data_IF_043784175643
#
_entry.id   IF_043784175643
#
_cell.length_a   1.000
_cell.length_b   1.000
_cell.length_c   1.000
_cell.angle_alpha   90.00
_cell.angle_beta   90.00
_cell.angle_gamma   90.00
#
_symmetry.space_group_name_H-M   'P 1'
#
loop_
_entity.id
_entity.type
_entity.pdbx_description
1 polymer ?
#
# COMPACT_ATOMS: atom_id res chain seq x y z
N UNK A 1 -1.75 22.86 -17.87
CA UNK A 1 -1.38 22.13 -17.86
C UNK A 1 -0.83 21.78 -16.53
N UNK A 2 -0.32 22.50 -15.61
CA UNK A 2 -0.11 22.58 -13.99
C UNK A 2 -0.79 21.63 -13.26
N UNK A 3 -1.90 21.50 -13.43
CA UNK A 3 -3.10 20.77 -12.97
C UNK A 3 -2.35 19.40 -13.10
N UNK A 4 -2.16 18.72 -14.56
CA UNK A 4 -2.24 17.60 -15.05
C UNK A 4 -0.93 17.09 -14.39
N UNK A 5 0.34 17.74 -14.84
CA UNK A 5 1.39 17.53 -14.15
C UNK A 5 1.12 17.07 -12.81
N UNK A 6 0.22 17.72 -11.64
CA UNK A 6 0.78 17.34 -10.45
C UNK A 6 -0.30 16.49 -10.06
N UNK A 7 -1.19 15.85 -11.26
CA UNK A 7 -2.08 14.70 -11.27
C UNK A 7 -1.17 13.82 -11.03
N UNK A 8 -0.06 13.60 -12.51
CA UNK A 8 0.35 12.71 -12.98
C UNK A 8 1.48 12.47 -11.86
N UNK A 9 1.76 13.28 -11.21
CA UNK A 9 2.73 13.31 -10.06
C UNK A 9 2.80 12.58 -8.81
N UNK A 10 1.27 12.86 -8.64
CA UNK A 10 0.60 12.05 -6.91
C UNK A 10 0.28 10.47 -7.90
N UNK A 11 0.01 10.55 -8.74
CA UNK A 11 -0.43 9.10 -8.95
C UNK A 11 0.89 8.16 -9.44
N UNK A 12 1.98 8.90 -9.70
CA UNK A 12 3.33 8.21 -9.60
C UNK A 12 3.76 8.04 -8.51
N UNK A 13 3.39 8.85 -7.21
CA UNK A 13 4.12 8.67 -5.68
C UNK A 13 2.93 7.26 -5.26
N UNK A 14 1.64 7.23 -5.53
CA UNK A 14 0.81 5.89 -5.25
C UNK A 14 1.58 4.85 -6.05
N UNK A 15 1.83 4.73 -7.49
CA UNK A 15 2.29 3.28 -7.68
C UNK A 15 3.79 2.99 -7.44
N UNK A 16 4.57 4.27 -6.62
CA UNK A 16 5.75 3.93 -5.81
C UNK A 16 5.89 3.11 -4.84
N UNK A 17 5.02 3.70 -3.89
CA UNK A 17 4.16 3.69 -2.83
C UNK A 17 3.53 1.99 -2.72
N UNK A 18 2.85 1.44 -3.56
CA UNK A 18 1.74 0.19 -3.74
C UNK A 18 3.52 -0.86 -4.31
N UNK A 19 4.28 -0.76 -5.07
CA UNK A 19 5.85 -1.11 -5.09
C UNK A 19 6.15 -1.07 -3.86
N UNK A 20 6.79 -0.31 -2.95
CA UNK A 20 7.04 -0.73 -1.83
C UNK A 20 6.28 -1.54 -0.83
N UNK A 21 5.17 -1.21 -0.94
CA UNK A 21 4.27 -2.03 -0.13
C UNK A 21 4.39 -3.21 -0.29
N UNK A 22 4.34 -3.70 -1.61
CA UNK A 22 4.39 -5.15 -2.06
C UNK A 22 5.84 -5.81 -1.56
N UNK A 23 6.80 -5.48 -2.11
CA UNK A 23 8.05 -5.69 -1.41
C UNK A 23 7.86 -5.38 -0.20
N UNK A 24 7.93 -5.17 0.68
CA UNK A 24 7.70 -5.10 2.43
C UNK A 24 6.85 -6.66 2.93
N UNK A 25 5.52 -6.36 2.02
CA UNK A 25 4.98 -7.64 2.41
C UNK A 25 5.32 -9.38 2.05
N UNK A 26 6.19 -9.37 0.54
CA UNK A 26 7.10 -10.34 -0.03
C UNK A 26 8.21 -10.99 1.09
N UNK A 27 8.76 -9.73 1.52
CA UNK A 27 9.87 -10.13 2.29
C UNK A 27 9.19 -10.34 3.70
N UNK A 28 7.83 -9.87 4.10
CA UNK A 28 6.98 -10.02 5.56
C UNK A 28 6.60 -11.79 5.23
N UNK A 29 6.07 -12.25 4.17
CA UNK A 29 6.08 -13.51 4.21
C UNK A 29 7.07 -14.32 3.59
N UNK A 30 8.49 -14.04 4.05
CA UNK A 30 9.33 -15.17 3.79
C UNK A 30 10.20 -15.43 5.24
N UNK A 31 9.33 -14.20 5.97
CA UNK A 31 10.14 -14.29 7.72
C UNK A 31 8.67 -14.79 8.61
N UNK A 32 7.74 -14.84 8.12
CA UNK A 32 6.28 -15.52 8.60
C UNK A 32 6.65 -17.27 8.50
N UNK A 33 6.28 -17.92 9.77
CA UNK A 33 6.24 -19.09 10.14
C UNK A 33 4.83 -20.10 10.29
N UNK A 34 4.04 -19.09 10.55
CA UNK A 34 2.70 -19.70 10.29
C UNK A 34 1.87 -19.31 9.26
N UNK A 35 1.37 -20.48 9.00
CA UNK A 35 0.30 -20.29 7.28
C UNK A 35 -0.67 -18.92 7.02
N UNK A 36 -0.80 -18.69 8.49
CA UNK A 36 -1.81 -17.58 7.94
C UNK A 36 -1.40 -16.64 7.73
N UNK A 37 -0.38 -16.04 8.89
CA UNK A 37 0.61 -14.89 8.28
C UNK A 37 1.00 -14.85 6.99
N UNK A 38 1.83 -16.04 6.54
CA UNK A 38 1.72 -16.74 4.87
C UNK A 38 0.92 -16.24 4.22
N UNK A 39 -0.30 -16.72 4.33
CA UNK A 39 -1.13 -16.54 3.69
C UNK A 39 -1.62 -14.68 3.86
N UNK A 40 -1.72 -14.19 4.74
CA UNK A 40 -1.79 -12.91 4.81
C UNK A 40 -1.23 -11.72 3.92
N UNK A 41 0.24 -12.47 4.24
CA UNK A 41 1.11 -10.90 3.72
C UNK A 41 1.21 -11.44 1.60
N UNK A 42 0.92 -12.85 1.66
CA UNK A 42 1.09 -13.03 -0.17
C UNK A 42 0.06 -12.62 -0.61
N UNK A 43 -1.67 -12.46 0.28
CA UNK A 43 -2.65 -11.89 -0.27
C UNK A 43 -2.71 -9.97 -0.48
N UNK A 44 -1.44 -9.45 0.43
CA UNK A 44 -1.80 -8.32 0.31
C UNK A 44 -0.56 -8.04 -1.01
N UNK A 45 0.11 -8.69 -0.54
CA UNK A 45 1.55 -8.37 -1.11
C UNK A 45 0.82 -7.97 -3.08
N UNK A 46 -0.01 -9.32 -3.08
CA UNK A 46 -0.35 -9.67 -4.36
C UNK A 46 -1.86 -8.70 -4.75
N UNK A 47 -2.28 -7.78 -3.80
CA UNK A 47 -3.46 -6.72 -3.88
C UNK A 47 -2.58 -5.60 -4.48
N UNK A 48 -1.36 -5.61 -3.64
CA UNK A 48 -0.48 -3.92 -4.11
C UNK A 48 0.52 -4.47 -5.79
N UNK A 49 0.84 -5.44 -5.86
CA UNK A 49 0.94 -5.96 -7.29
C UNK A 49 -0.07 -5.23 -8.88
N UNK A 50 -1.29 -5.88 -8.02
CA UNK A 50 -2.17 -5.44 -8.90
C UNK A 50 -3.01 -3.86 -9.09
N UNK A 51 -2.81 -3.45 -8.05
CA UNK A 51 -3.12 -1.92 -7.70
C UNK A 51 -1.73 -0.75 -8.52
N UNK A 52 -0.71 -1.80 -8.59
CA UNK A 52 0.40 -0.68 -9.07
C UNK A 52 0.51 -0.96 -10.98
N UNK A 53 -0.36 -2.28 -11.07
CA UNK A 53 -0.57 -2.64 -12.54
C UNK A 53 -1.83 -1.41 -13.36
N UNK A 54 -2.90 -1.38 -12.12
CA UNK A 54 -4.00 -0.59 -12.48
C UNK A 54 -3.49 1.05 -12.76
N UNK A 55 -2.69 1.46 -11.73
CA UNK A 55 -2.30 3.14 -11.35
C UNK A 55 -0.73 3.20 -12.79
N UNK A 56 -0.44 2.42 -13.05
CA UNK A 56 0.06 2.32 -14.49
C UNK A 56 -0.18 2.38 -15.38
N UNK A 57 -1.22 1.83 -16.02
CA UNK A 57 -2.72 1.58 -17.04
C UNK A 57 -3.02 3.06 -17.25
N UNK A 58 -3.55 3.62 -15.96
CA UNK A 58 -4.10 5.03 -16.08
C UNK A 58 -3.00 6.02 -15.78
N UNK A 59 -1.93 6.27 -15.85
CA UNK A 59 -1.19 7.47 -15.57
C UNK A 59 -0.86 6.92 -17.41
N UNK A 60 0.04 5.77 -18.30
CA UNK A 60 -0.29 5.99 -19.39
C UNK A 60 -1.17 6.35 -20.13
N UNK A 61 -2.25 6.14 -19.74
CA UNK A 61 -3.93 7.08 -20.49
C UNK A 61 -3.88 8.16 -20.27
N UNK A 62 -3.38 8.83 -19.28
CA UNK A 62 -3.19 10.19 -19.14
C UNK A 62 -2.29 10.45 -19.72
N UNK A 63 -1.55 10.34 -20.62
CA UNK A 63 -0.46 10.42 -21.09
C UNK A 63 0.99 11.14 -20.97
N UNK A 64 0.72 10.23 -19.55
CA UNK A 64 2.28 10.06 -18.38
C UNK A 64 3.09 9.54 -18.45
N UNK A 65 4.00 9.15 -18.15
CA UNK A 65 4.78 7.78 -17.78
C UNK A 65 5.18 7.35 -16.26
N UNK A 66 5.17 6.35 -16.64
CA UNK A 66 5.03 5.37 -15.45
C UNK A 66 6.35 5.60 -14.51
N UNK A 67 6.61 5.53 -13.45
CA UNK A 67 7.82 5.40 -12.62
C UNK A 67 8.29 4.07 -12.35
N UNK A 68 9.63 3.51 -12.28
CA UNK A 68 9.62 2.21 -13.16
C UNK A 68 9.87 2.44 -10.92
N UNK A 69 9.93 1.67 -10.31
CA UNK A 69 10.46 1.39 -9.08
C UNK A 69 11.89 0.84 -9.31
N UNK A 70 12.75 1.36 -7.93
CA UNK A 70 14.09 1.47 -7.87
C UNK A 70 13.94 0.16 -6.50
N UNK A 71 14.72 1.51 -5.78
CA UNK A 71 15.01 1.28 -4.26
C UNK A 71 14.02 1.65 -3.26
N UNK A 72 13.78 0.76 -1.90
CA UNK A 72 13.14 1.30 -1.20
C UNK A 72 13.59 2.90 -0.38
N UNK A 73 12.64 3.65 -0.49
CA UNK A 73 12.83 4.81 0.84
C UNK A 73 12.91 4.81 1.82
N UNK A 74 13.38 5.32 2.61
CA UNK A 74 13.83 5.12 3.92
C UNK A 74 13.10 5.01 4.87
N UNK A 75 11.48 5.81 4.85
CA UNK A 75 10.40 5.42 5.72
C UNK A 75 10.02 3.59 4.88
N UNK A 76 10.19 2.76 3.95
CA UNK A 76 9.66 1.90 3.68
C UNK A 76 11.03 0.76 4.53
N UNK A 77 12.33 1.04 4.03
CA UNK A 77 13.31 0.83 4.35
C UNK A 77 13.47 0.47 6.32
N UNK A 78 12.66 1.64 7.03
CA UNK A 78 12.15 1.71 8.06
C UNK A 78 11.29 0.49 8.65
N UNK A 79 10.26 0.47 7.94
CA UNK A 79 9.46 -0.65 8.20
C UNK A 79 9.66 -2.12 7.62
N UNK A 80 10.86 -2.17 6.83
CA UNK A 80 10.91 -3.64 6.61
C UNK A 80 12.11 -4.20 7.83
N UNK A 81 12.95 -2.84 8.36
CA UNK A 81 13.58 -3.06 9.80
C UNK A 81 12.62 -3.67 10.85
N UNK A 82 11.78 -2.89 10.93
CA UNK A 82 10.70 -3.48 11.81
C UNK A 82 10.05 -4.17 12.09
N UNK A 83 9.88 -4.20 10.91
CA UNK A 83 9.00 -5.88 10.62
C UNK A 83 10.15 -6.99 11.07
N UNK A 84 11.50 -7.16 10.51
CA UNK A 84 12.46 -8.06 10.67
C UNK A 84 12.58 -8.61 12.47
N UNK A 85 12.96 -7.26 12.85
CA UNK A 85 13.02 -6.98 14.21
C UNK A 85 11.43 -7.44 14.95
N UNK A 86 10.65 -7.48 14.44
CA UNK A 86 9.06 -7.96 15.69
C UNK A 86 9.14 -9.42 15.22
N UNK A 87 9.45 -10.11 14.29
CA UNK A 87 9.42 -11.63 13.64
C UNK A 87 10.63 -12.32 14.30
N UNK A 88 11.97 -11.39 14.49
CA UNK A 88 13.03 -11.91 15.10
C UNK A 88 12.53 -11.93 16.75
N UNK A 89 12.20 -11.05 17.33
CA UNK A 89 11.48 -10.90 18.54
C UNK A 89 10.37 -11.89 19.05
N UNK A 90 9.66 -12.06 18.01
CA UNK A 90 8.20 -12.92 18.03
C UNK A 90 7.20 -11.60 18.80
N UNK A 91 7.11 -10.56 18.54
CA UNK A 91 5.98 -9.55 18.89
C UNK A 91 5.09 -9.19 17.76
N UNK A 92 4.43 -9.91 18.16
CA UNK A 92 3.05 -10.14 17.36
C UNK A 92 2.14 -8.56 17.50
N UNK A 93 2.06 -8.35 18.51
CA UNK A 93 1.20 -7.12 18.97
C UNK A 93 1.93 -5.47 18.02
N UNK A 94 3.36 -5.69 17.85
CA UNK A 94 3.94 -4.82 17.05
C UNK A 94 4.28 -4.87 15.87
N UNK A 95 3.94 -6.15 15.39
CA UNK A 95 3.79 -6.64 13.69
C UNK A 95 2.58 -5.62 13.45
N UNK A 96 1.08 -5.85 14.15
CA UNK A 96 0.21 -6.11 13.49
C UNK A 96 0.31 -4.90 13.53
N UNK A 97 0.61 -3.37 15.01
CA UNK A 97 -0.14 -2.46 14.56
C UNK A 97 1.10 -1.47 13.56
N UNK A 98 2.53 -2.00 13.19
CA UNK A 98 3.37 -1.28 12.18
C UNK A 98 2.38 -1.81 10.85
N UNK A 99 1.63 -2.92 10.84
CA UNK A 99 0.70 -2.78 9.71
C UNK A 99 -0.73 -1.97 9.59
N UNK A 100 -0.85 -1.70 10.09
CA UNK A 100 -2.21 -0.88 10.93
C UNK A 100 -1.49 0.52 10.19
N UNK A 101 -0.48 0.92 10.57
CA UNK A 101 0.76 2.13 10.34
C UNK A 101 0.65 2.09 9.37
N UNK A 102 1.02 1.41 8.33
CA UNK A 102 1.21 1.66 7.24
C UNK A 102 0.17 1.26 5.80
N UNK A 103 -0.93 0.72 6.56
CA UNK A 103 -2.40 1.05 5.56
C UNK A 103 -2.61 2.32 5.68
N UNK A 104 -3.27 3.12 7.32
CA UNK A 104 -3.62 4.47 7.54
C UNK A 104 -2.88 5.52 6.55
N UNK A 105 -1.37 5.12 6.43
CA UNK A 105 -0.48 5.86 5.73
C UNK A 105 -0.78 5.33 4.11
N UNK A 106 -1.24 4.47 3.81
CA UNK A 106 -1.69 4.66 2.49
C UNK A 106 -3.10 4.95 2.19
N UNK A 107 -3.93 5.18 3.01
CA UNK A 107 -5.14 5.45 2.92
C UNK A 107 -5.02 6.97 2.84
N UNK A 108 -4.06 7.51 3.81
CA UNK A 108 -4.32 9.17 3.34
C UNK A 108 -3.45 9.53 2.26
N UNK A 109 -2.57 8.88 1.61
CA UNK A 109 -2.20 9.10 0.38
C UNK A 109 -3.31 9.12 -0.71
N UNK A 110 -3.72 7.76 -0.56
CA UNK A 110 -4.85 8.09 -1.74
C UNK A 110 -5.97 9.15 -1.37
N UNK A 111 -6.60 9.59 0.22
CA UNK A 111 -7.39 11.00 -0.04
C UNK A 111 -6.67 12.33 -0.13
N UNK A 112 -5.09 12.08 -0.16
CA UNK A 112 -4.85 13.61 -0.45
C UNK A 112 -5.00 13.47 -2.08
N UNK A 113 -4.92 12.44 -3.09
CA UNK A 113 -4.96 12.33 -4.66
C UNK A 113 -6.81 12.55 -4.76
N UNK A 114 -7.22 11.95 -4.23
CA UNK A 114 -8.79 12.19 -4.19
C UNK A 114 -9.40 13.65 -4.00
N UNK A 115 -8.69 14.21 -3.21
CA UNK A 115 -9.27 15.82 -3.01
C UNK A 115 -8.66 16.43 -4.34
N UNK A 116 -7.75 16.09 -5.62
CA UNK A 116 -7.01 16.98 -6.17
C UNK A 116 -8.66 17.79 -7.17
N UNK A 117 -8.35 18.82 -7.73
CA UNK A 117 -9.35 19.73 -8.69
C UNK A 117 -9.31 18.64 -9.49
N UNK A 118 -9.95 18.81 -10.48
CA UNK A 118 -10.10 18.23 -11.86
C UNK A 118 -9.56 16.76 -12.41
N UNK A 119 -9.49 15.92 -11.27
CA UNK A 119 -8.96 14.66 -11.10
C UNK A 119 -10.41 14.17 -12.15
N UNK A 120 -10.03 13.22 -13.40
CA UNK A 120 -10.96 12.11 -14.25
C UNK A 120 -11.48 11.38 -13.23
N UNK A 121 -12.92 11.47 -14.02
CA UNK A 121 -13.69 10.37 -13.43
C UNK A 121 -13.13 9.09 -13.52
N UNK A 122 -12.61 8.45 -14.50
CA UNK A 122 -12.03 7.06 -14.66
C UNK A 122 -10.83 6.59 -13.62
N UNK A 123 -10.23 8.16 -13.09
CA UNK A 123 -9.06 7.69 -12.27
C UNK A 123 -9.53 7.73 -10.84
N UNK A 124 -10.55 8.92 -10.69
CA UNK A 124 -11.95 9.01 -8.76
C UNK A 124 -12.26 7.28 -9.08
N UNK A 125 -12.36 6.65 -9.94
CA UNK A 125 -13.39 5.42 -9.48
C UNK A 125 -12.16 4.74 -8.96
N UNK A 126 -10.83 4.47 -9.94
CA UNK A 126 -9.36 3.25 -9.68
C UNK A 126 -9.76 3.72 -8.30
N UNK A 127 -9.12 5.28 -8.18
CA UNK A 127 -8.52 5.33 -6.58
C UNK A 127 -9.52 5.09 -5.60
N UNK A 128 -10.46 5.26 -5.63
CA UNK A 128 -11.61 4.88 -4.52
C UNK A 128 -12.10 3.58 -4.77
N UNK A 129 -11.90 2.73 -5.62
CA UNK A 129 -11.89 1.23 -5.45
C UNK A 129 -10.67 0.70 -4.46
N UNK A 130 -9.39 0.96 -5.22
CA UNK A 130 -8.47 0.76 -4.13
C UNK A 130 -8.14 1.23 -3.03
N UNK A 131 -8.38 2.57 -2.59
CA UNK A 131 -8.57 3.20 -1.17
C UNK A 131 -9.53 2.13 -0.72
N UNK A 132 -10.85 1.94 -0.65
CA UNK A 132 -11.61 1.19 0.08
C UNK A 132 -11.51 -0.30 0.12
N UNK A 133 -10.57 -0.93 -0.92
CA UNK A 133 -10.13 -1.96 -0.45
C UNK A 133 -9.02 -1.96 1.10
N UNK A 134 -8.14 -1.38 0.60
CA UNK A 134 -7.09 -1.23 1.93
C UNK A 134 -8.39 -1.00 3.39
N UNK A 135 -9.22 -0.19 3.34
CA UNK A 135 -9.86 0.49 4.25
C UNK A 135 -10.77 -0.64 4.97
N UNK A 136 -11.32 -1.72 3.90
CA UNK A 136 -12.22 -2.38 4.39
C UNK A 136 -10.73 -3.62 4.90
N UNK A 137 -10.28 -3.64 4.48
CA UNK A 137 -9.22 -4.96 5.23
C UNK A 137 -8.20 -4.35 6.48
N UNK A 138 -8.48 -2.98 6.50
CA UNK A 138 -7.82 -2.54 7.97
C UNK A 138 -9.03 -2.71 9.36
N UNK A 139 -10.61 -2.39 8.54
CA UNK A 139 -11.43 -2.35 9.88
C UNK A 139 -11.37 -4.10 9.92
N UNK A 140 -11.51 -4.93 9.32
CA UNK A 140 -11.34 -6.24 9.42
C UNK A 140 -9.82 -7.00 10.34
N UNK A 141 -9.46 -6.60 10.31
CA UNK A 141 -8.45 -6.77 10.85
C UNK A 141 -8.64 -6.04 12.54
N UNK A 142 -9.20 -4.91 12.33
CA UNK A 142 -9.42 -4.41 14.00
C UNK A 142 -10.46 -4.81 14.42
N UNK A 143 -11.60 -5.50 13.88
CA UNK A 143 -12.38 -6.59 14.69
C UNK A 143 -12.08 -7.53 15.11
N UNK A 144 -10.43 -8.29 14.30
CA UNK A 144 -10.09 -9.64 14.96
C UNK A 144 -9.59 -9.68 16.17
N UNK A 145 -8.84 -8.42 16.21
CA UNK A 145 -8.34 -7.99 17.30
C UNK A 145 -8.78 -7.98 18.79
N UNK A 146 -10.07 -7.02 18.54
CA UNK A 146 -11.28 -6.91 19.81
C UNK A 146 -12.18 -8.04 20.15
N UNK A 147 -12.03 -8.79 19.09
CA UNK A 147 -12.45 -10.23 19.52
C UNK A 147 -11.79 -11.45 20.36
N UNK A 148 -10.15 -10.96 20.43
CA UNK A 148 -8.88 -12.19 20.88
C UNK A 148 -8.32 -11.29 21.89
N UNK A 149 -8.96 -10.58 22.74
CA UNK A 149 -8.59 -9.63 23.48
C UNK A 149 -9.68 -9.93 24.74
#
# INVERSE_FOLDING_TARGET
MKSSEKILGKLNGLLLMNYETEKVYLEALDLATDDNLKAFFRERGFERNEFGRQLRAEIVKLNGKPKEFGVLSSYFDRILTNFKDYFLLNIENDLIEEVYSLKRSSIEKYNELLREINLPLSTCKLLVKQRDSIYSHMNAMKRQEEFVV
#
